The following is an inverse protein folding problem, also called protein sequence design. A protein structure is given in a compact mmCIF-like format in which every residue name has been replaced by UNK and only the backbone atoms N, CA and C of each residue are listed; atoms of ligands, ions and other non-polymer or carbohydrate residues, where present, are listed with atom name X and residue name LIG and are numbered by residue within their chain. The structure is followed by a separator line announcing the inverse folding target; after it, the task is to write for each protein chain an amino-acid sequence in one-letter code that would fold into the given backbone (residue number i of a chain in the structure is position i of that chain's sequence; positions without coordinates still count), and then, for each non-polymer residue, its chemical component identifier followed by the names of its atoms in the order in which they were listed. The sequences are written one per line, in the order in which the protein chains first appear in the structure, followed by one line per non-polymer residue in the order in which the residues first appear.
data_IF_682138252957
#
_entry.id   IF_682138252957
#
_cell.length_a   1.000
_cell.length_b   1.000
_cell.length_c   1.000
_cell.angle_alpha   90.00
_cell.angle_beta   90.00
_cell.angle_gamma   90.00
#
_symmetry.space_group_name_H-M   'P 1'
#
loop_
_entity.id
_entity.type
_entity.pdbx_description
1 polymer ?
#
# COMPACT_ATOMS: atom_id res chain seq x y z
N UNK A 1 -6.18 11.71 -0.39
CA UNK A 1 -6.64 10.51 0.40
C UNK A 1 -6.28 9.30 -0.60
N UNK A 2 -6.16 9.24 -1.75
CA UNK A 2 -6.17 8.11 -2.94
C UNK A 2 -4.74 7.76 -2.62
N UNK A 3 -4.43 6.37 -2.27
CA UNK A 3 -3.59 5.63 -1.81
C UNK A 3 -3.12 4.68 -3.04
N UNK A 4 -3.69 5.49 -4.07
CA UNK A 4 -2.91 5.03 -5.35
C UNK A 4 -1.59 5.69 -5.75
N UNK A 5 -0.92 5.48 -6.73
CA UNK A 5 0.43 6.15 -7.11
C UNK A 5 -0.10 7.12 -8.51
N UNK A 6 0.62 8.45 -8.00
CA UNK A 6 -0.14 9.52 -8.65
C UNK A 6 1.31 9.75 -10.03
N UNK A 7 1.01 10.21 -11.25
CA UNK A 7 2.21 10.42 -12.09
C UNK A 7 3.23 10.66 -11.49
N UNK A 8 4.38 9.80 -12.19
CA UNK A 8 5.97 10.37 -11.64
C UNK A 8 5.98 10.33 -10.39
N UNK A 9 5.39 9.43 -9.79
CA UNK A 9 5.51 9.33 -8.08
C UNK A 9 7.20 8.62 -7.88
N UNK A 10 7.78 8.87 -6.62
CA UNK A 10 9.04 8.32 -6.86
C UNK A 10 8.92 7.70 -5.47
N UNK A 11 9.36 6.12 -6.18
CA UNK A 11 9.13 4.64 -5.19
C UNK A 11 10.12 4.61 -4.31
N UNK A 12 10.47 3.53 -3.66
CA UNK A 12 11.28 2.83 -3.07
C UNK A 12 10.61 1.29 -2.79
N UNK A 13 11.27 0.31 -3.32
CA UNK A 13 11.03 -0.77 -3.27
C UNK A 13 11.45 -1.74 -2.18
N UNK A 14 10.84 -2.52 -1.36
CA UNK A 14 11.50 -3.14 -0.49
C UNK A 14 11.17 -4.87 -0.92
N UNK A 15 11.67 -5.87 -0.68
CA UNK A 15 12.10 -7.36 -1.01
C UNK A 15 12.47 -7.66 0.47
N UNK A 16 11.77 -9.00 1.19
CA UNK A 16 12.63 -9.30 2.21
C UNK A 16 13.26 -10.68 1.53
N UNK A 17 14.49 -10.67 1.89
CA UNK A 17 14.72 -12.24 1.74
C UNK A 17 14.86 -13.25 3.28
N UNK A 18 14.35 -14.35 3.09
CA UNK A 18 13.81 -15.23 4.06
C UNK A 18 14.38 -16.58 3.61
N UNK A 19 14.07 -17.54 4.39
CA UNK A 19 14.07 -19.13 4.15
C UNK A 19 13.45 -19.53 2.95
N UNK A 20 12.61 -18.96 2.20
CA UNK A 20 11.39 -19.21 1.55
C UNK A 20 12.05 -18.51 0.34
N UNK A 21 12.43 -17.73 0.12
CA UNK A 21 12.70 -16.91 -0.73
C UNK A 21 14.04 -15.74 -0.63
N UNK A 22 14.92 -16.54 -1.16
CA UNK A 22 16.45 -16.29 -1.55
C UNK A 22 16.62 -15.17 -2.02
N UNK A 23 18.21 -14.37 -2.35
CA UNK A 23 18.44 -13.25 -2.58
C UNK A 23 18.23 -13.13 -3.96
N UNK A 24 18.53 -14.01 -4.99
CA UNK A 24 17.94 -13.86 -6.54
C UNK A 24 16.72 -13.83 -6.67
N UNK A 25 15.86 -14.98 -5.93
CA UNK A 25 14.26 -15.09 -6.43
C UNK A 25 13.54 -13.47 -6.08
N UNK A 26 14.20 -12.66 -4.93
CA UNK A 26 13.86 -11.44 -4.38
C UNK A 26 13.86 -10.87 -5.67
N UNK A 27 15.18 -10.39 -5.92
CA UNK A 27 15.87 -9.85 -6.83
C UNK A 27 14.56 -10.09 -8.52
N UNK A 28 14.51 -11.07 -8.52
CA UNK A 28 13.75 -11.20 -10.06
C UNK A 28 12.37 -10.86 -9.42
N UNK A 29 11.61 -10.82 -8.20
CA UNK A 29 10.42 -10.05 -7.81
C UNK A 29 10.59 -9.13 -7.98
N UNK A 30 11.53 -8.22 -7.42
CA UNK A 30 11.39 -7.03 -6.81
C UNK A 30 11.63 -6.22 -8.64
N UNK A 31 12.43 -6.86 -9.57
CA UNK A 31 11.83 -6.42 -11.09
C UNK A 31 11.11 -6.61 -11.66
N UNK A 32 10.02 -7.39 -11.31
CA UNK A 32 8.82 -7.67 -11.91
C UNK A 32 7.98 -6.29 -10.89
N UNK A 33 8.12 -5.82 -9.55
CA UNK A 33 7.38 -4.72 -9.08
C UNK A 33 7.72 -3.54 -9.72
N UNK A 34 9.21 -3.70 -10.08
CA UNK A 34 9.48 -2.38 -10.84
C UNK A 34 8.73 -2.47 -12.07
N UNK A 35 8.69 -2.92 -12.92
CA UNK A 35 7.74 -2.99 -13.95
C UNK A 35 6.10 -2.46 -13.85
N UNK A 36 5.52 -3.44 -12.78
CA UNK A 36 4.51 -3.01 -12.20
C UNK A 36 4.31 -1.51 -11.81
N UNK A 37 5.28 -1.18 -11.15
CA UNK A 37 5.06 0.24 -10.34
C UNK A 37 5.32 0.98 -11.92
N UNK A 38 6.17 1.31 -12.96
CA UNK A 38 5.95 1.43 -14.18
C UNK A 38 4.92 1.38 -14.70
N UNK A 39 3.96 0.60 -15.32
CA UNK A 39 2.62 0.68 -15.48
C UNK A 39 1.71 1.45 -14.83
N UNK A 40 1.82 1.49 -13.57
CA UNK A 40 0.94 2.70 -12.40
C UNK A 40 1.41 3.82 -12.43
N UNK A 41 2.37 3.91 -13.50
CA UNK A 41 2.77 5.39 -13.40
C UNK A 41 4.14 6.17 -12.34
N UNK A 42 4.21 5.52 -11.62
CA UNK A 42 5.80 5.87 -10.84
C UNK A 42 7.11 5.38 -11.13
N UNK A 43 7.91 6.13 -10.88
CA UNK A 43 9.28 6.04 -10.80
C UNK A 43 9.94 5.70 -9.75
N UNK A 44 10.52 4.17 -10.21
CA UNK A 44 11.61 3.57 -8.95
C UNK A 44 12.51 4.29 -8.64
N UNK A 45 12.75 4.29 -7.45
CA UNK A 45 14.52 5.44 -7.24
C UNK A 45 15.21 4.24 -6.70
N UNK A 46 14.89 3.21 -6.14
CA UNK A 46 15.61 2.66 -5.02
C UNK A 46 15.15 1.04 -5.20
N UNK A 47 15.97 0.24 -4.77
CA UNK A 47 15.65 -0.80 -4.22
C UNK A 47 16.43 -1.19 -3.22
N UNK A 48 15.39 -1.93 -2.31
CA UNK A 48 16.16 -2.48 -1.09
C UNK A 48 16.14 -4.32 -0.56
N UNK A 49 16.93 -4.85 -0.46
CA UNK A 49 16.18 -5.97 0.11
C UNK A 49 16.87 -6.27 1.56
N UNK A 50 15.98 -6.74 2.50
CA UNK A 50 16.31 -7.09 3.92
C UNK A 50 16.03 -8.30 4.17
N UNK A 51 17.20 -8.75 4.77
CA UNK A 51 17.17 -10.19 5.25
C UNK A 51 16.67 -10.31 6.54
N UNK A 52 15.80 -11.16 6.75
CA UNK A 52 15.23 -11.59 8.03
C UNK A 52 15.17 -13.14 8.53
N UNK A 53 15.00 -13.27 9.44
CA UNK A 53 15.09 -14.80 10.09
C UNK A 53 13.60 -15.29 10.74
N UNK A 54 12.99 -14.00 11.08
CA UNK A 54 11.71 -13.87 11.39
C UNK A 54 10.85 -12.74 10.89
N UNK A 55 9.55 -13.10 11.10
CA UNK A 55 8.78 -11.90 10.51
C UNK A 55 8.30 -10.92 12.05
N UNK A 56 8.29 -10.18 11.56
CA UNK A 56 8.18 -9.06 12.79
C UNK A 56 6.58 -9.20 12.41
N UNK A 57 5.90 -9.25 13.49
CA UNK A 57 4.55 -8.62 13.19
C UNK A 57 3.88 -7.51 12.99
N UNK A 58 4.67 -6.30 13.65
CA UNK A 58 4.19 -5.13 13.76
C UNK A 58 4.92 -4.28 12.46
N UNK A 59 6.15 -5.05 11.88
CA UNK A 59 6.52 -3.96 10.64
C UNK A 59 7.04 -4.86 9.65
N UNK A 60 7.02 -6.19 9.56
CA UNK A 60 7.54 -7.29 8.85
C UNK A 60 9.01 -7.46 8.74
N UNK A 61 9.43 -6.25 9.08
CA UNK A 61 11.18 -6.39 9.16
C UNK A 61 11.27 -5.82 10.84
N UNK A 62 12.44 -5.93 11.36
CA UNK A 62 12.42 -5.34 12.65
C UNK A 62 11.96 -3.97 12.25
N UNK A 63 11.50 -3.79 14.13
CA UNK A 63 11.69 -2.01 14.02
C UNK A 63 12.54 -1.18 13.89
N UNK A 64 14.29 -1.60 13.98
CA UNK A 64 15.19 -0.80 13.69
C UNK A 64 15.65 -0.69 12.15
N UNK A 65 15.28 -1.68 11.57
CA UNK A 65 15.10 -1.98 10.20
C UNK A 65 14.15 -0.99 9.43
N UNK A 66 12.70 -1.37 10.02
CA UNK A 66 11.54 -0.54 9.45
C UNK A 66 12.21 1.51 9.74
N UNK A 67 12.57 1.62 10.69
CA UNK A 67 13.33 3.02 10.60
C UNK A 67 14.07 3.34 9.53
N UNK A 68 15.24 2.31 9.21
CA UNK A 68 16.26 2.71 8.62
C UNK A 68 15.35 2.69 7.02
N UNK A 69 14.50 1.90 6.63
CA UNK A 69 13.69 1.98 5.84
C UNK A 69 12.98 3.78 5.24
N UNK A 70 12.63 3.91 6.36
CA UNK A 70 11.76 5.46 6.04
C UNK A 70 13.02 6.60 6.11
N UNK A 71 13.97 5.92 7.02
CA UNK A 71 14.98 6.91 6.86
C UNK A 71 15.25 7.15 5.43
N UNK A 72 15.66 5.93 5.09
CA UNK A 72 16.44 5.96 3.72
C UNK A 72 15.30 6.92 2.92
N UNK A 73 14.24 6.49 2.68
CA UNK A 73 13.44 6.55 1.53
C UNK A 73 13.15 8.39 1.45
N UNK A 74 13.28 8.93 2.93
CA UNK A 74 13.53 10.50 3.16
C UNK A 74 15.11 10.88 2.30
N UNK A 75 15.78 10.09 2.80
CA UNK A 75 16.71 10.73 2.04
C UNK A 75 16.83 10.89 0.81
N UNK A 76 16.41 9.94 -0.10
CA UNK A 76 16.47 9.65 -1.74
C UNK A 76 15.23 10.47 -1.86
N UNK A 77 13.98 11.19 -1.00
CA UNK A 77 12.91 11.85 -2.03
C UNK A 77 11.79 11.35 -2.39
N UNK A 78 11.72 9.53 -1.95
CA UNK A 78 10.78 8.64 -2.48
C UNK A 78 9.49 9.46 -1.51
N UNK A 79 8.17 9.10 -1.91
CA UNK A 79 7.17 8.96 -1.57
C UNK A 79 6.11 8.53 -0.99
N UNK A 80 6.86 6.98 -1.91
CA UNK A 80 6.37 5.58 -0.95
C UNK A 80 7.04 4.66 -1.13
N UNK A 81 6.57 3.95 -0.61
CA UNK A 81 7.22 2.85 -0.11
C UNK A 81 6.51 1.45 -0.61
N UNK A 82 6.80 0.64 -1.73
CA UNK A 82 6.41 -0.71 -2.04
C UNK A 82 6.93 -1.71 -1.58
N UNK A 83 6.62 -2.57 -0.66
CA UNK A 83 6.80 -3.65 0.19
C UNK A 83 6.23 -5.64 -1.39
N UNK A 84 7.15 -5.82 -1.41
CA UNK A 84 7.08 -7.31 -2.41
C UNK A 84 5.91 -8.09 -1.44
N UNK A 85 6.17 -8.47 -0.36
CA UNK A 85 5.85 -9.39 0.13
C UNK A 85 4.32 -8.81 1.03
N UNK A 86 3.20 -9.33 1.43
CA UNK A 86 1.98 -8.95 2.13
C UNK A 86 2.22 -8.26 2.92
N UNK A 87 1.47 -7.10 2.97
CA UNK A 87 1.68 -6.78 4.60
C UNK A 87 0.52 -6.70 5.49
N UNK A 88 0.43 -6.81 6.73
CA UNK A 88 -0.73 -6.74 7.42
C UNK A 88 -1.56 -5.78 7.72
N UNK A 89 -2.47 -5.61 8.09
CA UNK A 89 -3.60 -3.75 7.89
C UNK A 89 -2.59 -3.21 9.21
N UNK A 90 -2.40 -4.02 10.24
CA UNK A 90 -1.13 -3.26 11.33
C UNK A 90 0.23 -2.86 10.95
N UNK A 91 0.78 -3.77 10.29
CA UNK A 91 1.81 -3.49 9.69
C UNK A 91 1.86 -2.09 8.96
N UNK A 92 1.12 -1.78 8.22
CA UNK A 92 0.87 -0.84 7.18
C UNK A 92 0.36 0.66 8.35
N UNK A 93 -0.49 0.08 9.11
CA UNK A 93 -0.75 1.33 9.88
C UNK A 93 0.43 1.77 10.69
N UNK A 94 1.44 0.57 11.09
CA UNK A 94 2.75 1.08 12.11
C UNK A 94 3.80 1.94 11.44
N UNK A 95 4.02 1.80 9.36
CA UNK A 95 4.58 2.23 8.87
C UNK A 95 3.91 3.79 8.57
N UNK A 96 2.89 3.99 8.96
CA UNK A 96 2.11 5.55 8.42
C UNK A 96 2.63 6.19 10.09
N UNK A 97 2.83 5.63 11.02
CA UNK A 97 2.88 6.02 11.78
C UNK A 97 4.27 6.75 12.25
N UNK A 98 5.14 6.08 11.16
CA UNK A 98 6.63 6.92 11.52
C UNK A 98 6.83 7.92 10.86
N UNK A 99 5.81 7.71 9.36
CA UNK A 99 6.39 8.50 8.99
C UNK A 99 4.91 9.30 7.88
N UNK A 100 4.62 9.76 7.91
CA UNK A 100 3.05 10.67 7.08
C UNK A 100 2.85 11.25 6.37
N UNK A 101 4.36 11.27 5.88
CA UNK A 101 4.29 11.98 4.58
C UNK A 101 4.92 11.17 3.24
N UNK A 102 5.66 9.91 3.96
CA UNK A 102 5.59 8.62 2.70
C UNK A 102 4.38 7.78 3.36
N UNK A 103 3.89 6.99 1.86
CA UNK A 103 2.37 6.04 1.91
C UNK A 103 3.82 5.00 1.40
N UNK A 104 2.74 4.00 1.95
CA UNK A 104 3.11 2.58 2.32
C UNK A 104 1.89 1.79 1.39
N UNK A 105 2.58 0.80 0.45
CA UNK A 105 1.99 -0.36 -0.14
C UNK A 105 2.67 -1.28 -0.04
N UNK A 106 1.69 -2.58 -0.51
CA UNK A 106 2.21 -3.90 -0.73
C UNK A 106 1.75 -3.78 -2.31
N UNK A 107 2.40 -5.35 -2.74
CA UNK A 107 2.17 -5.49 -3.86
C UNK A 107 0.77 -5.61 -4.31
N UNK A 108 -0.29 -6.19 -3.17
CA UNK A 108 -1.42 -6.26 -3.76
C UNK A 108 -2.17 -5.45 -4.00
N UNK A 109 -1.58 -3.67 -3.03
CA UNK A 109 -2.53 -2.96 -3.41
C UNK A 109 -1.59 -2.28 -4.23
N UNK A 110 -0.85 -2.27 -5.09
CA UNK A 110 -0.27 -1.97 -6.26
C UNK A 110 -0.88 -2.33 -7.33
N UNK A 111 -1.44 -3.61 -7.07
CA UNK A 111 -2.12 -4.26 -8.39
C UNK A 111 -3.42 -3.89 -8.99
N UNK A 112 -4.26 -3.91 -7.55
CA UNK A 112 -5.52 -3.00 -7.34
C UNK A 112 -5.78 -1.69 -7.69
N UNK A 113 -4.58 -0.99 -7.60
CA UNK A 113 -4.52 0.33 -8.44
C UNK A 113 -4.25 0.37 -9.57
N UNK A 114 -3.25 -0.90 -10.29
CA UNK A 114 -3.61 -0.64 -11.64
C UNK A 114 -4.77 -1.21 -12.27
N UNK A 115 -5.29 -1.91 -11.52
CA UNK A 115 -6.81 -2.80 -11.91
C UNK A 115 -7.79 -1.03 -12.09
N UNK A 116 -7.72 -0.65 -10.72
CA UNK A 116 -8.74 0.53 -10.45
C UNK A 116 -8.88 1.21 -12.04
N UNK A 117 -7.24 1.85 -12.11
CA UNK A 117 -6.96 3.03 -13.09
C UNK A 117 -7.27 2.34 -14.56
N UNK A 118 -7.63 1.08 -14.48
CA UNK A 118 -7.55 0.27 -16.14
C UNK A 118 -9.04 -0.15 -16.42
N UNK A 119 -9.70 0.01 -15.20
CA UNK A 119 -11.36 -1.12 -15.27
C UNK A 119 -11.57 -0.06 -16.71
N UNK A 120 -12.83 -0.34 -17.24
CA UNK A 120 -13.34 0.02 -18.65
C UNK A 120 -15.26 -0.04 -18.37
N UNK A 121 -15.34 -1.30 -18.07
CA UNK A 121 -16.46 -1.78 -17.79
C UNK A 121 -17.12 -0.95 -16.49
N UNK A 122 -18.91 -1.16 -16.44
CA UNK A 122 -19.32 -1.20 -15.04
C UNK A 122 -19.00 -1.86 -14.74
N UNK A 123 -19.30 -3.53 -14.83
CA UNK A 123 -19.17 -4.44 -14.16
C UNK A 123 -17.55 -4.33 -13.59
N UNK A 124 -16.79 -4.09 -14.18
CA UNK A 124 -15.35 -4.21 -14.00
C UNK A 124 -15.23 -3.33 -12.82
N UNK A 125 -15.39 -1.56 -13.22
CA UNK A 125 -15.06 -1.17 -12.40
C UNK A 125 -15.78 -1.15 -10.79
N UNK A 126 -17.11 -1.47 -10.92
CA UNK A 126 -17.72 -1.96 -9.87
C UNK A 126 -17.04 -2.96 -8.75
N UNK A 127 -16.39 -4.36 -9.59
CA UNK A 127 -15.93 -4.85 -8.85
C UNK A 127 -14.22 -4.54 -8.54
N UNK A 128 -13.64 -4.09 -9.17
CA UNK A 128 -12.48 -3.29 -8.88
C UNK A 128 -12.39 -2.03 -7.30
N UNK A 129 -13.84 -1.28 -7.56
CA UNK A 129 -14.28 -0.63 -6.49
C UNK A 129 -14.56 -1.45 -5.29
N UNK A 130 -15.02 -2.94 -5.51
CA UNK A 130 -14.79 -3.50 -4.63
C UNK A 130 -14.01 -4.15 -3.17
N UNK A 131 -13.10 -4.89 -4.40
CA UNK A 131 -11.96 -5.65 -3.97
C UNK A 131 -10.82 -4.30 -3.48
N UNK A 132 -11.39 -2.95 -4.01
CA UNK A 132 -10.16 -2.33 -3.46
C UNK A 132 -10.76 -1.69 -2.09
N UNK A 133 -11.75 -1.45 -1.89
CA UNK A 133 -12.53 -1.04 -0.67
C UNK A 133 -12.24 -2.47 0.65
N UNK A 134 -12.51 -3.35 0.25
CA UNK A 134 -12.15 -4.56 0.64
C UNK A 134 -10.37 -4.65 1.52
N UNK A 135 -9.72 -4.26 0.65
CA UNK A 135 -8.15 -3.92 0.88
C UNK A 135 -8.11 -2.91 1.65
N UNK A 136 -8.87 -1.67 1.50
CA UNK A 136 -8.23 -0.31 1.95
C UNK A 136 -8.97 -0.43 3.87
N UNK A 137 -10.47 -0.72 3.81
CA UNK A 137 -10.93 -0.47 5.23
C UNK A 137 -10.27 -0.76 6.15
N UNK A 138 -9.74 -2.22 6.23
CA UNK A 138 -8.84 -2.57 7.20
C UNK A 138 -7.85 -1.99 7.88
N UNK A 139 -7.29 -1.18 6.50
CA UNK A 139 -6.01 -0.12 6.70
C UNK A 139 -5.72 0.87 6.73
N UNK A 140 -7.24 1.89 6.77
CA UNK A 140 -7.31 3.19 7.26
C UNK A 140 -6.67 3.29 8.55
N UNK A 141 -5.86 4.50 8.48
CA UNK A 141 -5.22 4.76 10.07
C UNK A 141 -5.94 5.98 10.37
N UNK A 142 -5.98 6.31 11.30
CA UNK A 142 -7.17 7.26 12.15
C UNK A 142 -7.14 8.52 11.59
N UNK A 143 -6.56 8.89 10.45
CA UNK A 143 -6.23 10.29 9.76
C UNK A 143 -7.49 9.75 8.77
N UNK A 144 -7.50 8.50 7.91
CA UNK A 144 -8.31 8.55 7.02
C UNK A 144 -9.65 8.14 7.49
N UNK A 145 -9.80 7.50 8.76
CA UNK A 145 -11.27 7.07 9.21
C UNK A 145 -12.30 8.53 9.96
N UNK A 146 -11.09 9.64 9.95
CA UNK A 146 -11.84 11.04 9.92
C UNK A 146 -12.21 11.52 8.94
N UNK A 147 -11.71 11.09 7.82
CA UNK A 147 -11.95 11.88 6.80
C UNK A 147 -13.04 11.17 6.05
N UNK A 148 -13.53 9.47 6.51
CA UNK A 148 -13.99 8.70 6.05
C UNK A 148 -15.56 9.27 6.46
N UNK A 149 -15.35 9.29 8.12
CA UNK A 149 -16.36 10.18 8.57
C UNK A 149 -17.55 11.21 7.78
N UNK A 150 -16.58 11.95 7.71
CA UNK A 150 -16.80 13.26 7.15
C UNK A 150 -17.56 12.96 5.98
N UNK A 151 -17.16 12.07 5.41
CA UNK A 151 -17.71 12.20 4.00
C UNK A 151 -18.58 11.05 3.88
N UNK A 152 -18.95 10.35 4.95
CA UNK A 152 -19.96 9.74 5.52
C UNK A 152 -21.04 10.29 5.82
N UNK A 153 -20.93 11.56 6.90
CA UNK A 153 -21.97 12.39 7.03
C UNK A 153 -22.37 12.95 5.96
N UNK A 154 -21.79 12.96 4.78
CA UNK A 154 -22.47 14.41 3.73
C UNK A 154 -23.26 12.86 2.70
N UNK A 155 -22.51 11.92 2.46
CA UNK A 155 -23.17 10.89 0.98
C UNK A 155 -23.09 9.68 1.63
N UNK A 156 -22.66 8.85 2.84
CA UNK A 156 -22.39 7.79 2.43
C UNK A 156 -24.45 7.69 3.19
N UNK A 157 -25.13 8.51 4.30
CA UNK A 157 -26.29 8.59 4.82
C UNK A 157 -27.14 8.03 3.05
N UNK A 158 -26.61 9.04 2.04
CA UNK A 158 -27.60 9.47 1.14
C UNK A 158 -27.50 7.97 -0.11
N UNK A 159 -26.65 6.84 0.06
CA UNK A 159 -25.73 6.55 -0.49
C UNK A 159 -26.01 5.05 0.29
N UNK A 160 -25.59 5.13 1.00
CA UNK A 160 -25.72 3.77 2.24
C UNK A 160 -26.41 3.30 3.40
N UNK A 161 -26.38 4.20 3.16
CA UNK A 161 -26.89 4.18 3.80
C UNK A 161 -26.84 2.98 4.33
N UNK A 162 -27.40 3.41 4.01
CA UNK A 162 -27.64 3.13 4.98
C UNK A 162 -27.24 2.61 4.96
N UNK A 163 -26.50 2.60 4.85
CA UNK A 163 -26.15 2.00 4.79
C UNK A 163 -25.11 1.59 5.30
N UNK A 164 -25.04 1.86 5.52
CA UNK A 164 -24.68 2.03 5.86
C UNK A 164 -24.50 1.34 6.41
N UNK A 165 -24.49 1.38 6.53
CA UNK A 165 -24.78 1.56 6.95
C UNK A 165 -24.70 0.48 7.24
N UNK A 166 -25.07 0.85 6.97
CA UNK A 166 -25.48 0.61 7.28
C UNK A 166 -25.28 -0.25 7.79
N UNK A 167 -24.75 -0.03 7.69
CA UNK A 167 -24.20 -0.12 7.58
C UNK A 167 -23.86 -0.69 8.37
N UNK A 168 -23.32 -0.58 8.43
CA UNK A 168 -23.60 -0.33 9.00
C UNK A 168 -24.39 -1.29 9.07
N UNK A 169 -23.78 -0.79 9.48
CA UNK A 169 -24.52 -1.48 9.69
C UNK A 169 -24.38 -1.92 9.67
#
# INVERSE_FOLDING_TARGET
MDSSINQQEKVLLIGVINQSHNEIIVKEHLNELSLLVETAGGEVIGKITQKISKINPATLVGMGKAKQIISQAKEIGAKLIIFDDELSPAQIKNYHKMSKKIKTLDRNGLILDIFKKHARTKEAITQVNLAYLEYLLPRLTRQWTHLERQMGGIGARAGMGETQIEIDR
#
